data_IF_284862006314
#
_entry.id   IF_284862006314
#
_cell.length_a   1.000
_cell.length_b   1.000
_cell.length_c   1.000
_cell.angle_alpha   90.00
_cell.angle_beta   90.00
_cell.angle_gamma   90.00
#
_symmetry.space_group_name_H-M   'P 1'
#
loop_
_entity.id
_entity.type
_entity.pdbx_description
1 polymer ?
#
# COMPACT_ATOMS: atom_id res chain seq x y z
N UNK A 1 14.93 -13.10 8.00
CA UNK A 1 13.26 -12.64 7.78
C UNK A 1 13.49 -12.05 6.81
N UNK A 2 12.60 -12.50 5.88
CA UNK A 2 12.29 -11.68 4.55
C UNK A 2 11.05 -10.72 4.40
N UNK A 3 11.96 -9.57 4.25
CA UNK A 3 11.17 -8.56 4.39
C UNK A 3 10.89 -8.72 2.29
N UNK A 4 9.12 -8.47 1.97
CA UNK A 4 8.66 -8.31 0.62
C UNK A 4 8.40 -7.04 0.51
N UNK A 5 7.95 -6.45 -0.74
CA UNK A 5 8.13 -5.39 -1.13
C UNK A 5 7.33 -5.41 -2.71
N UNK A 6 6.09 -4.47 -2.67
CA UNK A 6 5.21 -4.67 -3.85
C UNK A 6 4.98 -3.38 -4.21
N UNK A 7 5.52 -2.94 -5.13
CA UNK A 7 4.79 -1.73 -6.48
C UNK A 7 3.53 -1.50 -6.90
N UNK A 8 2.45 -0.53 -5.54
CA UNK A 8 0.75 -0.86 -6.40
C UNK A 8 1.71 0.34 -7.66
N UNK A 9 0.82 0.02 -9.22
CA UNK A 9 0.83 0.57 -10.22
C UNK A 9 -0.05 0.59 -11.06
N UNK A 10 -0.52 2.21 -11.70
CA UNK A 10 -1.58 2.25 -12.36
C UNK A 10 -0.93 2.36 -13.65
N UNK A 11 -2.01 1.22 -14.92
CA UNK A 11 -1.71 1.37 -16.18
C UNK A 11 -3.29 2.53 -16.60
N UNK A 12 -2.46 3.06 -16.99
CA UNK A 12 -3.67 4.13 -17.97
C UNK A 12 -4.19 3.50 -19.41
N UNK A 13 -3.03 3.09 -19.89
CA UNK A 13 -3.15 2.60 -21.12
C UNK A 13 -2.47 1.72 -21.24
N UNK A 14 -3.39 -0.14 -21.48
CA UNK A 14 -2.82 -1.62 -21.07
C UNK A 14 -1.53 -1.58 -22.69
N UNK A 15 -2.45 -1.20 -23.38
CA UNK A 15 -1.88 -1.29 -25.07
C UNK A 15 -0.36 -0.64 -25.51
N UNK A 16 -0.21 0.57 -24.54
CA UNK A 16 0.98 1.15 -24.66
C UNK A 16 2.23 0.55 -23.83
N UNK A 17 1.76 0.08 -22.45
CA UNK A 17 2.94 -0.76 -21.52
C UNK A 17 2.68 0.48 -20.63
N UNK A 18 3.07 1.58 -20.55
CA UNK A 18 3.02 2.71 -19.55
C UNK A 18 2.20 2.22 -18.73
N UNK A 19 3.18 2.54 -17.44
CA UNK A 19 2.25 2.54 -15.98
C UNK A 19 3.32 3.42 -14.90
N UNK A 20 2.40 3.87 -14.26
CA UNK A 20 2.93 4.74 -12.90
C UNK A 20 2.76 4.09 -11.78
N UNK A 21 4.29 3.89 -11.24
CA UNK A 21 3.91 3.30 -9.95
C UNK A 21 3.13 4.25 -8.23
N UNK A 22 2.41 4.16 -8.33
CA UNK A 22 1.79 5.37 -6.96
C UNK A 22 2.12 5.07 -5.47
N UNK A 23 2.04 3.51 -4.95
CA UNK A 23 2.36 3.57 -3.84
C UNK A 23 3.53 2.51 -3.75
N UNK A 24 3.43 1.79 -2.32
CA UNK A 24 4.44 0.80 -2.03
C UNK A 24 4.06 -0.02 -0.80
N UNK A 25 3.60 -1.93 -0.87
CA UNK A 25 3.25 -2.08 -0.10
C UNK A 25 4.54 -2.83 0.37
N UNK A 26 5.27 -2.79 2.00
CA UNK A 26 6.03 -3.57 2.68
C UNK A 26 5.73 -4.57 3.04
N UNK A 27 5.43 -5.61 3.25
CA UNK A 27 5.28 -6.74 4.63
C UNK A 27 6.45 -7.29 5.20
N UNK A 28 6.77 -7.51 6.63
CA UNK A 28 7.65 -7.96 7.35
C UNK A 28 6.67 -9.62 7.41
N UNK A 29 7.45 -10.35 8.80
CA UNK A 29 6.91 -11.47 9.33
C UNK A 29 5.56 -11.08 9.50
N UNK A 30 5.52 -10.12 10.61
CA UNK A 30 4.27 -9.68 11.49
C UNK A 30 3.34 -8.60 10.86
N UNK A 31 3.78 -7.76 10.14
CA UNK A 31 3.07 -6.11 9.66
C UNK A 31 2.98 -6.00 8.54
N UNK A 32 2.14 -5.33 7.88
CA UNK A 32 2.20 -4.93 6.58
C UNK A 32 1.92 -3.27 6.50
N UNK A 33 2.71 -2.73 5.88
CA UNK A 33 2.81 -0.97 5.57
C UNK A 33 2.22 -0.76 3.83
N UNK A 34 1.59 0.08 4.03
CA UNK A 34 0.95 0.72 2.78
C UNK A 34 1.43 2.24 2.81
N UNK A 35 2.33 2.99 1.80
CA UNK A 35 2.17 4.36 1.40
C UNK A 35 1.76 4.73 0.03
N UNK A 36 0.96 5.79 -0.39
CA UNK A 36 1.06 6.48 -1.51
C UNK A 36 1.55 7.45 -1.51
N UNK A 37 1.87 8.09 -3.03
CA UNK A 37 2.02 8.90 -3.37
C UNK A 37 1.03 10.20 -3.84
N UNK A 38 0.78 11.41 -3.05
CA UNK A 38 -0.26 11.87 -3.42
C UNK A 38 -0.16 12.63 -4.74
N UNK A 39 1.23 13.03 -5.07
CA UNK A 39 1.95 13.87 -6.43
C UNK A 39 1.55 12.41 -7.38
N UNK A 40 2.08 11.18 -7.05
CA UNK A 40 1.94 10.65 -8.16
C UNK A 40 0.56 9.93 -8.67
N UNK A 41 -0.34 9.60 -7.34
CA UNK A 41 -1.85 9.82 -7.58
C UNK A 41 -2.37 10.86 -8.56
N UNK A 42 -1.92 11.91 -8.13
CA UNK A 42 -2.50 12.93 -8.87
C UNK A 42 -1.82 12.94 -10.73
N UNK A 43 -0.88 12.61 -11.04
CA UNK A 43 -0.20 12.30 -12.19
C UNK A 43 -1.15 11.02 -12.68
N UNK A 44 -0.85 10.14 -11.86
CA UNK A 44 -1.90 9.13 -12.47
C UNK A 44 -3.71 9.77 -12.61
N UNK A 45 -4.39 10.73 -11.93
CA UNK A 45 -5.40 10.95 -12.17
C UNK A 45 -5.64 11.41 -13.65
N UNK A 46 -4.44 12.31 -14.10
CA UNK A 46 -4.55 12.85 -14.95
C UNK A 46 -5.04 12.16 -16.35
N UNK A 47 -3.99 10.89 -16.22
CA UNK A 47 -3.72 10.32 -17.65
C UNK A 47 -5.23 9.11 -17.52
N UNK A 48 -5.46 9.26 -16.60
CA UNK A 48 -6.75 8.15 -16.83
C UNK A 48 -8.49 8.55 -16.97
N UNK A 49 -8.14 9.83 -16.91
CA UNK A 49 -9.81 10.41 -17.45
C UNK A 49 -10.73 10.12 -16.49
N UNK A 50 -12.10 9.43 -17.20
CA UNK A 50 -12.92 9.38 -16.60
C UNK A 50 -12.54 8.33 -15.56
N UNK A 51 -11.85 7.34 -15.77
CA UNK A 51 -11.66 6.32 -14.89
C UNK A 51 -11.14 6.84 -13.74
N UNK A 52 -10.42 7.74 -13.09
CA UNK A 52 -10.23 8.24 -12.16
C UNK A 52 -10.74 8.30 -10.72
N UNK A 53 -12.16 7.88 -11.22
CA UNK A 53 -13.03 7.09 -9.65
C UNK A 53 -12.72 6.44 -9.46
N UNK A 54 -12.40 5.07 -9.94
CA UNK A 54 -12.18 3.90 -9.81
C UNK A 54 -10.42 3.87 -8.85
N UNK A 55 -10.22 4.70 -9.28
CA UNK A 55 -8.10 4.74 -8.62
C UNK A 55 -8.81 5.43 -6.95
N UNK A 56 -9.56 6.09 -7.04
CA UNK A 56 -9.85 6.42 -5.31
C UNK A 56 -10.53 5.28 -5.00
N UNK A 57 -11.32 4.67 -5.51
CA UNK A 57 -12.37 3.19 -4.94
C UNK A 57 -11.02 2.60 -4.33
N UNK A 58 -10.29 2.02 -4.99
CA UNK A 58 -9.12 0.59 -5.14
C UNK A 58 -8.28 1.52 -4.00
N UNK A 59 -7.54 2.60 -4.14
CA UNK A 59 -7.11 3.00 -3.22
C UNK A 59 -7.22 2.90 -1.80
N UNK A 60 -8.66 3.36 -1.60
CA UNK A 60 -9.34 3.30 -0.17
C UNK A 60 -10.03 1.94 0.20
N UNK A 61 -9.56 0.87 -0.79
CA UNK A 61 -9.74 -0.48 -0.39
C UNK A 61 -8.99 -1.50 -0.01
N UNK A 62 -7.63 -0.83 -0.24
CA UNK A 62 -6.12 -1.35 -0.04
C UNK A 62 -6.20 -0.76 1.20
N UNK A 63 -6.67 0.22 1.64
CA UNK A 63 -6.07 1.23 2.61
C UNK A 63 -6.83 0.03 3.91
N UNK A 64 -8.13 -0.09 3.92
CA UNK A 64 -8.63 -0.51 4.73
C UNK A 64 -8.84 -2.12 4.75
N UNK A 65 -8.20 -2.46 4.03
CA UNK A 65 -7.98 -4.00 4.03
C UNK A 65 -6.58 -4.49 4.74
N UNK A 66 -5.65 -3.22 4.81
CA UNK A 66 -4.22 -3.81 5.42
C UNK A 66 -4.85 -2.87 7.12
N UNK A 67 -5.71 -1.86 7.14
CA UNK A 67 -6.19 -1.65 8.60
C UNK A 67 -6.68 -3.03 9.14
N UNK A 68 -7.46 -3.49 8.63
CA UNK A 68 -8.46 -4.73 9.11
C UNK A 68 -7.38 -6.09 9.47
N UNK A 69 -6.08 -5.69 8.70
CA UNK A 69 -5.42 -7.36 8.60
C UNK A 69 -4.67 -6.69 10.03
N UNK A 70 -4.45 -5.38 10.24
CA UNK A 70 -3.70 -4.95 11.70
C UNK A 70 -4.79 -5.29 12.81
N UNK A 71 -5.94 -5.13 12.56
CA UNK A 71 -6.78 -4.80 14.03
C UNK A 71 -7.21 -6.92 14.22
N UNK A 72 -7.34 -7.38 13.30
CA UNK A 72 -7.80 -8.88 13.60
C UNK A 72 -6.86 -9.41 13.78
N UNK A 73 -5.31 -9.05 14.31
CA UNK A 73 -3.77 -9.27 14.40
C UNK A 73 -3.65 -8.84 15.92
N UNK A 74 -4.34 -7.85 16.15
CA UNK A 74 -4.19 -7.42 17.90
C UNK A 74 -5.45 -7.94 18.46
N UNK A 75 -6.82 -8.56 18.21
CA UNK A 75 -7.17 -9.40 18.72
C UNK A 75 -6.77 -11.29 19.07
N UNK A 76 -6.02 -11.32 18.71
CA UNK A 76 -5.24 -12.62 18.31
C UNK A 76 -3.90 -12.64 19.37
N UNK A 77 -2.88 -11.65 19.50
CA UNK A 77 -1.96 -11.26 20.04
C UNK A 77 -1.68 -10.56 21.41
N UNK A 78 -2.59 -11.67 22.43
CA UNK A 78 -2.82 -11.39 23.90
C UNK A 78 -1.07 -12.09 24.24
N UNK A 79 0.15 -12.08 23.26
CA UNK A 79 1.19 -12.99 23.54
C UNK A 79 2.24 -11.99 24.37
N UNK A 80 2.57 -13.07 25.22
CA UNK A 80 3.21 -12.76 26.39
C UNK A 80 4.85 -11.83 26.00
N UNK A 81 5.20 -12.55 24.88
CA UNK A 81 6.22 -11.56 24.28
C UNK A 81 6.35 -10.99 23.06
N UNK A 82 6.48 -9.38 22.94
CA UNK A 82 6.45 -8.28 21.97
C UNK A 82 7.91 -8.07 21.37
N UNK A 83 7.92 -8.40 20.08
CA UNK A 83 8.95 -8.24 19.28
C UNK A 83 8.86 -7.43 18.56
N UNK A 84 9.62 -6.34 19.24
CA UNK A 84 9.79 -5.11 17.95
C UNK A 84 9.87 -5.18 16.55
N UNK A 85 8.88 -4.84 15.78
CA UNK A 85 8.88 -5.22 14.39
C UNK A 85 9.98 -3.55 13.69
N UNK A 86 11.13 -4.67 12.91
CA UNK A 86 12.42 -3.75 12.39
C UNK A 86 11.51 -2.51 11.30
N UNK A 87 10.62 -2.87 10.67
CA UNK A 87 9.84 -1.75 9.85
C UNK A 87 8.87 -1.16 11.10
N UNK A 88 9.06 0.57 10.95
CA UNK A 88 8.03 1.20 11.12
C UNK A 88 7.49 2.03 10.36
N UNK A 89 6.54 2.61 10.36
CA UNK A 89 6.05 3.85 9.87
C UNK A 89 6.94 5.08 9.07
N UNK A 90 8.31 5.20 9.54
CA UNK A 90 9.97 6.09 9.47
C UNK A 90 10.05 5.03 8.23
N UNK A 91 10.50 4.13 8.19
CA UNK A 91 11.16 3.65 6.54
C UNK A 91 10.01 4.22 5.62
N UNK A 92 9.27 4.73 5.58
CA UNK A 92 8.55 4.77 3.79
C UNK A 92 8.83 6.65 4.26
N UNK A 93 8.90 7.54 5.08
CA UNK A 93 9.08 8.64 5.41
C UNK A 93 10.68 9.21 4.49
N UNK A 94 10.80 9.91 3.28
CA UNK A 94 11.60 10.47 2.74
C UNK A 94 11.92 11.97 2.95
#
# INVERSE_FOLDING_TARGET
MKTYYSIIKVVPNSLVGDAIGIGLIVSDDDSFFVRFSDVKIKIAKSLLGEKKKFLDFFISKIEKTISNIHDQRLDGEMALFHFPSKINSHYLSY
#
